data_IF_606594296526
#
_entry.id   IF_606594296526
#
_cell.length_a   1.000
_cell.length_b   1.000
_cell.length_c   1.000
_cell.angle_alpha   90.00
_cell.angle_beta   90.00
_cell.angle_gamma   90.00
#
_symmetry.space_group_name_H-M   'P 1'
#
loop_
_entity.id
_entity.type
_entity.pdbx_description
1 polymer ?
#
# COMPACT_ATOMS: atom_id res chain seq x y z
N UNK A 1 55.50 5.88 49.32
CA UNK A 1 54.59 4.92 48.19
C UNK A 1 53.11 5.91 48.16
N UNK A 2 52.67 6.70 47.40
CA UNK A 2 52.01 7.38 46.89
C UNK A 2 51.00 6.35 47.12
N UNK A 3 49.87 6.81 48.06
CA UNK A 3 48.35 6.85 47.98
C UNK A 3 47.52 7.49 47.48
N UNK A 4 48.26 8.48 46.97
CA UNK A 4 46.95 9.49 45.97
C UNK A 4 47.25 8.77 44.75
N UNK A 5 48.00 8.34 44.12
CA UNK A 5 48.50 7.44 43.08
C UNK A 5 46.96 6.76 42.84
N UNK A 6 47.12 5.39 43.46
CA UNK A 6 46.19 4.22 43.69
C UNK A 6 44.70 4.77 43.64
N UNK A 7 44.30 5.94 44.01
CA UNK A 7 42.83 6.38 44.36
C UNK A 7 42.38 7.14 43.10
N UNK A 8 43.79 7.69 42.10
CA UNK A 8 43.23 8.24 41.04
C UNK A 8 42.67 7.34 39.94
N UNK A 9 43.55 6.08 39.97
CA UNK A 9 43.60 4.60 39.34
C UNK A 9 42.18 3.91 39.73
N UNK A 10 41.96 3.16 40.88
CA UNK A 10 40.76 3.35 40.95
C UNK A 10 39.18 3.69 40.62
N UNK A 11 39.21 5.57 40.49
CA UNK A 11 38.23 6.48 39.99
C UNK A 11 38.54 6.63 38.46
N UNK A 12 39.77 6.62 37.95
CA UNK A 12 39.80 5.95 36.57
C UNK A 12 39.08 4.75 35.81
N UNK A 13 39.16 3.63 36.70
CA UNK A 13 38.74 2.27 36.15
C UNK A 13 37.73 2.31 36.48
N UNK A 14 36.90 2.91 37.41
CA UNK A 14 35.36 2.74 37.60
C UNK A 14 34.39 3.71 36.70
N UNK A 15 34.77 4.86 36.69
CA UNK A 15 34.30 5.86 35.11
C UNK A 15 34.65 5.26 34.13
N UNK A 16 35.51 4.90 33.49
CA UNK A 16 35.94 4.03 32.40
C UNK A 16 35.22 2.92 32.08
N UNK A 17 34.61 2.24 33.25
CA UNK A 17 34.04 0.98 33.15
C UNK A 17 32.77 1.73 32.82
N UNK A 18 31.81 2.63 33.19
CA UNK A 18 30.63 3.40 33.27
C UNK A 18 30.57 3.85 31.83
N UNK A 19 31.68 4.58 31.37
CA UNK A 19 31.37 5.02 30.13
C UNK A 19 31.47 3.82 28.94
N UNK A 20 32.15 2.82 29.19
CA UNK A 20 31.88 1.61 28.45
C UNK A 20 30.90 1.07 28.27
N UNK A 21 30.10 0.97 29.37
CA UNK A 21 29.00 0.08 29.66
C UNK A 21 27.77 0.80 28.95
N UNK A 22 27.55 2.26 29.02
CA UNK A 22 27.02 3.37 28.66
C UNK A 22 27.11 3.67 26.70
N UNK A 23 28.42 2.80 26.52
CA UNK A 23 28.97 3.19 24.86
C UNK A 23 28.33 2.10 24.25
N UNK A 24 28.49 0.65 24.86
CA UNK A 24 27.84 -0.55 24.45
C UNK A 24 26.35 -0.80 24.85
N UNK A 25 25.88 -0.66 25.55
CA UNK A 25 24.17 -0.04 25.81
C UNK A 25 23.64 0.71 24.49
N UNK A 26 23.99 1.78 24.51
CA UNK A 26 23.90 2.57 22.99
C UNK A 26 24.25 2.09 21.40
N UNK A 27 25.04 1.61 21.32
CA UNK A 27 25.96 0.59 20.20
C UNK A 27 25.10 -0.58 19.84
N UNK A 28 24.40 -1.34 21.07
CA UNK A 28 23.24 -1.97 20.90
C UNK A 28 21.97 -1.83 20.28
N UNK A 29 21.72 -0.95 20.79
CA UNK A 29 20.55 0.07 20.23
C UNK A 29 20.59 0.64 18.86
N UNK A 30 21.69 0.93 18.33
CA UNK A 30 22.14 1.34 17.05
C UNK A 30 22.38 0.38 15.73
N UNK A 31 22.24 -1.03 16.59
CA UNK A 31 23.07 -2.02 15.67
C UNK A 31 22.35 -3.06 15.33
N UNK A 32 20.69 -2.61 15.46
CA UNK A 32 19.80 -3.61 14.43
C UNK A 32 19.26 -2.92 13.10
N UNK A 33 19.36 -2.92 12.18
CA UNK A 33 18.68 -2.60 11.61
C UNK A 33 16.99 -2.78 11.63
N UNK A 34 16.25 -2.57 11.79
CA UNK A 34 15.01 -2.75 11.82
C UNK A 34 14.35 -3.33 10.82
N UNK A 35 14.43 -4.69 11.06
CA UNK A 35 13.55 -5.52 9.37
C UNK A 35 12.38 -5.60 9.34
N UNK A 36 11.83 -4.36 8.95
CA UNK A 36 10.79 -3.53 8.57
C UNK A 36 9.75 -4.87 8.15
N UNK A 37 9.15 -5.71 8.95
CA UNK A 37 8.20 -6.62 8.43
C UNK A 37 6.79 -5.80 7.09
N UNK A 38 7.19 -6.65 6.01
CA UNK A 38 5.72 -5.41 5.32
C UNK A 38 4.55 -6.21 5.50
N UNK A 39 4.32 -7.41 6.04
CA UNK A 39 2.85 -7.91 6.47
C UNK A 39 1.57 -7.40 6.87
N UNK A 40 2.63 -6.55 8.74
CA UNK A 40 1.59 -6.10 9.18
C UNK A 40 0.76 -4.86 8.23
N UNK A 41 1.71 -3.92 7.67
CA UNK A 41 1.33 -2.71 6.60
C UNK A 41 0.54 -3.34 5.53
N UNK A 42 0.55 -4.43 5.00
CA UNK A 42 0.52 -5.11 3.68
C UNK A 42 -0.85 -5.26 4.04
N UNK A 43 -1.47 -6.05 4.91
CA UNK A 43 -2.76 -6.21 5.80
C UNK A 43 -3.46 -5.19 5.76
N UNK A 44 -2.95 -3.93 6.36
CA UNK A 44 -3.58 -2.97 7.27
C UNK A 44 -4.30 -2.14 5.73
N UNK A 45 -3.29 -2.08 4.55
CA UNK A 45 -3.65 -1.17 3.38
C UNK A 45 -4.67 -1.96 2.65
N UNK A 46 -4.78 -3.37 2.87
CA UNK A 46 -5.50 -4.07 1.67
C UNK A 46 -6.50 -4.44 2.51
N UNK A 47 -6.69 -3.96 3.86
CA UNK A 47 -8.40 -4.32 4.45
C UNK A 47 -8.97 -2.86 4.43
N UNK A 48 -8.24 -1.59 4.40
CA UNK A 48 -8.51 -0.26 4.74
C UNK A 48 -8.94 0.81 3.35
N UNK A 49 -8.37 0.02 2.21
CA UNK A 49 -8.91 0.29 0.89
C UNK A 49 -10.37 0.38 0.68
N UNK A 50 -10.78 -1.07 0.59
CA UNK A 50 -12.27 -1.17 -0.09
C UNK A 50 -12.98 0.02 1.60
N UNK A 51 -12.68 -0.64 3.27
CA UNK A 51 -13.36 0.75 3.73
C UNK A 51 -13.24 1.94 3.42
N UNK A 52 -12.36 2.56 2.47
CA UNK A 52 -12.50 3.78 1.74
C UNK A 52 -13.51 4.18 1.13
N UNK A 53 -13.70 3.01 -0.05
CA UNK A 53 -14.74 2.91 -1.01
C UNK A 53 -15.91 2.98 -0.43
N UNK A 54 -16.07 2.00 0.70
CA UNK A 54 -17.76 2.05 1.14
C UNK A 54 -17.88 2.88 1.85
N UNK A 55 -17.12 3.90 2.67
CA UNK A 55 -17.49 5.39 3.23
C UNK A 55 -17.75 6.36 2.22
N UNK A 56 -16.90 6.35 1.01
CA UNK A 56 -17.21 7.15 -0.12
C UNK A 56 -18.34 7.14 -0.35
N UNK A 57 -19.10 5.98 -0.46
CA UNK A 57 -20.42 5.21 -1.13
C UNK A 57 -21.56 5.63 0.12
N UNK A 58 -21.20 5.37 1.19
CA UNK A 58 -22.47 5.99 2.13
C UNK A 58 -22.36 7.57 2.06
N UNK A 59 -21.40 8.35 2.16
CA UNK A 59 -21.27 9.76 1.94
C UNK A 59 -22.32 10.80 0.85
N UNK A 60 -21.48 9.99 -0.38
CA UNK A 60 -22.21 10.65 -2.04
C UNK A 60 -21.57 9.30 -3.02
N UNK A 61 -22.42 8.53 -3.40
CA UNK A 61 -22.56 7.66 -4.53
C UNK A 61 -21.76 8.26 -6.01
N UNK A 62 -21.14 8.67 -5.79
CA UNK A 62 -20.53 9.88 -6.76
C UNK A 62 -18.68 9.21 -7.23
N UNK A 63 -18.20 8.90 -8.47
CA UNK A 63 -17.45 8.58 -8.92
C UNK A 63 -15.98 9.36 -8.30
N UNK A 64 -16.16 11.10 -8.59
CA UNK A 64 -15.69 11.71 -7.79
C UNK A 64 -15.46 11.87 -6.13
N UNK A 65 -16.00 11.67 -5.62
CA UNK A 65 -15.94 10.92 -4.25
C UNK A 65 -15.26 10.06 -4.20
N UNK A 66 -15.78 8.45 -4.68
CA UNK A 66 -14.46 7.57 -4.53
C UNK A 66 -13.04 7.62 -4.79
N UNK A 67 -13.19 8.81 -6.47
CA UNK A 67 -11.70 8.92 -6.68
C UNK A 67 -11.01 10.07 -5.33
N UNK A 68 -11.56 11.22 -4.99
CA UNK A 68 -10.90 11.65 -3.88
C UNK A 68 -10.56 10.64 -2.88
N UNK A 69 -11.57 9.80 -2.19
CA UNK A 69 -11.05 9.52 -0.68
C UNK A 69 -9.83 7.96 -1.09
N UNK A 70 -10.00 7.23 -2.37
CA UNK A 70 -8.78 6.64 -2.47
C UNK A 70 -7.78 7.32 -2.81
N UNK A 71 -7.85 8.78 -3.47
CA UNK A 71 -6.24 8.82 -3.81
C UNK A 71 -5.58 9.51 -2.40
N UNK A 72 -6.50 10.07 -1.20
CA UNK A 72 -6.07 10.79 0.51
C UNK A 72 -5.75 9.28 0.76
N UNK A 73 -6.29 7.91 0.29
CA UNK A 73 -5.67 6.87 1.59
C UNK A 73 -4.49 6.54 0.53
N UNK A 74 -4.28 6.33 -0.77
CA UNK A 74 -3.37 6.12 -1.28
C UNK A 74 -2.06 6.83 -0.80
N UNK A 75 -2.22 8.14 -0.78
CA UNK A 75 -1.12 9.10 -0.13
C UNK A 75 -0.54 8.88 1.06
N UNK A 76 -1.46 8.49 1.60
CA UNK A 76 -1.43 9.10 3.03
C UNK A 76 -0.53 7.26 3.60
N UNK A 77 -0.87 6.12 2.96
CA UNK A 77 -0.37 4.95 3.07
C UNK A 77 1.13 4.61 2.39
N UNK A 78 1.18 5.64 1.17
CA UNK A 78 2.57 5.54 0.20
C UNK A 78 3.25 7.08 1.69
N UNK A 79 2.97 7.57 1.64
CA UNK A 79 4.36 8.77 3.07
C UNK A 79 4.55 7.72 4.23
N UNK A 80 3.29 6.94 4.53
CA UNK A 80 3.80 6.14 6.01
C UNK A 80 4.97 4.78 5.21
N UNK A 81 4.49 4.26 4.40
CA UNK A 81 5.51 2.91 4.22
C UNK A 81 6.79 3.91 3.55
N UNK A 82 6.81 4.73 2.78
CA UNK A 82 8.06 5.57 2.19
C UNK A 82 9.03 5.65 3.77
N UNK A 83 8.35 6.20 4.73
CA UNK A 83 9.17 6.71 6.12
C UNK A 83 9.50 5.12 6.38
N UNK A 84 9.32 4.51 6.28
CA UNK A 84 9.18 3.18 6.53
C UNK A 84 10.20 2.10 5.56
N UNK A 85 10.89 2.68 4.71
CA UNK A 85 11.79 1.47 3.71
C UNK A 85 10.64 1.20 2.78
N UNK A 86 9.14 1.15 2.36
CA UNK A 86 8.43 0.14 1.86
C UNK A 86 7.63 0.78 0.88
N UNK A 87 8.37 0.05 -0.29
CA UNK A 87 7.60 0.39 -1.51
C UNK A 87 6.05 -0.28 -1.71
N UNK A 88 5.35 1.01 -1.52
CA UNK A 88 3.78 0.55 -1.97
C UNK A 88 3.18 0.79 -3.23
N UNK A 89 2.41 0.23 -3.70
CA UNK A 89 1.78 0.36 -5.04
C UNK A 89 0.50 -0.36 -5.14
N UNK A 90 -0.16 0.21 -5.63
CA UNK A 90 -2.27 -0.19 -5.63
C UNK A 90 -2.29 0.10 -6.98
N UNK A 91 -3.64 -0.68 -7.53
CA UNK A 91 -4.04 -0.70 -8.72
C UNK A 91 -5.85 -0.42 -8.11
N UNK A 92 -6.92 0.10 -8.69
CA UNK A 92 -7.81 0.20 -7.89
C UNK A 92 -9.21 -0.01 -9.25
N UNK A 93 -10.04 -1.11 -9.14
CA UNK A 93 -10.67 -0.50 -10.17
C UNK A 93 -12.25 -0.95 -9.49
N UNK A 94 -13.06 0.35 -10.00
CA UNK A 94 -14.77 0.36 -8.95
C UNK A 94 -15.14 0.25 -10.09
N UNK A 95 -16.29 -0.42 -9.72
CA UNK A 95 -17.15 -0.76 -10.96
C UNK A 95 -18.71 -0.07 -10.37
N UNK A 96 -19.68 0.87 -11.15
CA UNK A 96 -21.37 1.00 -10.52
C UNK A 96 -22.40 0.67 -11.19
N UNK A 97 -23.29 0.23 -10.10
CA UNK A 97 -24.69 0.24 -10.83
C UNK A 97 -24.73 1.37 -11.68
N UNK A 98 -25.10 1.20 -13.08
CA UNK A 98 -25.11 2.21 -14.23
C UNK A 98 -24.29 2.02 -15.10
N UNK A 99 -23.30 1.45 -15.43
CA UNK A 99 -22.57 1.09 -16.52
C UNK A 99 -20.86 2.32 -16.66
N UNK A 100 -20.96 2.48 -15.37
CA UNK A 100 -19.52 3.33 -15.32
C UNK A 100 -18.23 2.63 -14.28
N UNK A 101 -17.30 2.19 -14.96
CA UNK A 101 -16.04 2.24 -13.88
C UNK A 101 -14.93 3.18 -13.59
N UNK A 102 -14.29 2.85 -12.60
CA UNK A 102 -13.17 4.22 -12.32
C UNK A 102 -12.16 3.28 -12.19
N UNK A 103 -11.62 3.56 -13.01
CA UNK A 103 -9.71 2.90 -12.70
C UNK A 103 -8.87 3.82 -12.21
N UNK A 104 -7.62 3.72 -11.40
CA UNK A 104 -7.02 4.40 -10.81
C UNK A 104 -5.79 3.45 -10.67
N UNK A 105 -4.58 3.90 -11.23
CA UNK A 105 -3.81 3.44 -11.06
C UNK A 105 -2.25 4.05 -10.22
N UNK A 106 -1.69 3.70 -9.42
CA UNK A 106 -0.66 3.70 -8.28
C UNK A 106 0.32 3.46 -8.69
N UNK A 107 0.10 2.52 -9.52
CA UNK A 107 1.38 2.08 -9.96
C UNK A 107 2.70 2.84 -10.71
N UNK A 108 4.01 2.43 -10.42
CA UNK A 108 4.97 3.56 -11.28
C UNK A 108 4.87 3.09 -12.62
N UNK A 109 4.73 2.05 -12.92
CA UNK A 109 4.38 1.55 -14.42
C UNK A 109 2.58 2.09 -15.06
N UNK A 110 2.90 2.13 -16.38
CA UNK A 110 1.51 2.02 -17.09
C UNK A 110 0.50 0.86 -16.81
N UNK A 111 -0.85 0.80 -17.08
CA UNK A 111 -1.11 -0.67 -16.79
C UNK A 111 -2.23 -0.57 -17.74
N UNK A 112 -3.14 -1.85 -17.97
CA UNK A 112 -3.93 -1.60 -19.27
C UNK A 112 -4.91 -2.57 -18.35
N UNK A 113 -6.52 -2.01 -18.87
CA UNK A 113 -7.46 -2.56 -18.06
C UNK A 113 -7.99 -3.04 -19.19
N UNK A 114 -8.96 -4.67 -19.07
CA UNK A 114 -9.70 -4.89 -20.18
C UNK A 114 -10.82 -5.15 -19.44
N UNK A 115 -12.49 -4.90 -19.72
CA UNK A 115 -13.49 -5.24 -19.18
C UNK A 115 -14.36 -5.82 -20.32
N UNK A 116 -15.13 -6.91 -20.23
CA UNK A 116 -15.49 -7.62 -21.18
C UNK A 116 -17.04 -8.01 -20.79
N UNK A 117 -18.10 -8.04 -21.45
CA UNK A 117 -19.47 -8.53 -21.19
C UNK A 117 -19.95 -8.79 -22.50
N UNK A 118 -20.57 -10.47 -22.33
CA UNK A 118 -21.52 -11.04 -23.62
C UNK A 118 -20.74 -10.54 -25.19
N UNK A 119 -19.03 -10.67 -25.14
CA UNK A 119 -18.46 -10.75 -26.03
C UNK A 119 -18.35 -9.38 -26.57
N UNK A 120 -18.60 -8.23 -25.77
CA UNK A 120 -18.34 -6.87 -26.09
C UNK A 120 -17.23 -6.46 -25.07
N UNK A 121 -15.88 -6.09 -25.65
CA UNK A 121 -14.85 -5.55 -24.97
C UNK A 121 -14.58 -4.03 -24.65
N UNK A 122 -14.02 -3.64 -23.55
CA UNK A 122 -13.59 -1.83 -23.55
C UNK A 122 -11.86 -2.56 -22.90
N UNK A 123 -11.62 -1.46 -23.49
CA UNK A 123 -9.67 -1.92 -23.17
C UNK A 123 -9.22 -0.30 -23.16
N UNK A 124 -9.07 -0.44 -22.09
CA UNK A 124 -7.87 1.18 -21.57
C UNK A 124 -7.10 1.37 -20.86
N UNK A 125 -5.54 1.72 -21.45
CA UNK A 125 -4.34 1.96 -20.91
C UNK A 125 -4.34 3.38 -20.27
N UNK A 126 -3.69 2.90 -19.25
CA UNK A 126 -3.68 4.66 -18.04
C UNK A 126 -2.46 4.33 -17.08
N UNK A 127 -2.05 5.23 -17.63
CA UNK A 127 -0.04 5.78 -16.94
C UNK A 127 -0.14 5.89 -15.65
N UNK A 128 1.44 6.12 -15.08
CA UNK A 128 1.39 5.79 -13.34
C UNK A 128 0.68 7.09 -13.10
N UNK A 129 0.18 6.37 -11.88
CA UNK A 129 -0.16 7.89 -11.07
C UNK A 129 -1.67 8.47 -11.56
N UNK A 130 -2.30 7.80 -12.52
CA UNK A 130 -3.55 8.46 -13.47
C UNK A 130 -4.81 7.44 -13.14
N UNK A 131 -5.73 8.06 -13.93
CA UNK A 131 -7.24 7.87 -13.21
C UNK A 131 -8.04 7.68 -15.10
N UNK A 132 -8.88 6.63 -15.10
CA UNK A 132 -9.68 7.00 -16.14
C UNK A 132 -11.36 6.13 -15.83
N UNK A 133 -12.25 6.53 -16.55
CA UNK A 133 -13.58 6.48 -16.13
C UNK A 133 -13.69 5.99 -17.67
N UNK A 134 -14.40 4.79 -17.31
CA UNK A 134 -14.97 4.25 -18.30
C UNK A 134 -16.23 4.19 -18.40
N UNK A 135 -16.77 3.85 -19.53
CA UNK A 135 -18.02 3.73 -20.18
C UNK A 135 -18.35 2.18 -20.60
N UNK A 136 -19.24 1.13 -19.67
CA UNK A 136 -19.20 -0.10 -19.82
C UNK A 136 -20.58 -0.27 -20.68
N UNK A 137 -20.26 -1.25 -21.42
CA UNK A 137 -21.23 -1.96 -22.02
C UNK A 137 -22.19 -2.99 -21.57
N UNK A 138 -23.64 -2.74 -22.50
CA UNK A 138 -24.42 -3.26 -21.07
C UNK A 138 -24.52 -4.40 -20.55
N UNK A 139 -24.66 -4.96 -19.27
CA UNK A 139 -25.08 -6.22 -18.65
C UNK A 139 -24.91 -6.05 -16.86
N UNK A 140 -25.00 -6.94 -16.20
CA UNK A 140 -25.00 -7.10 -14.70
C UNK A 140 -23.56 -8.05 -14.62
N UNK A 141 -22.47 -8.66 -15.53
CA UNK A 141 -21.76 -9.48 -14.91
C UNK A 141 -20.25 -9.39 -16.04
N UNK A 142 -19.54 -8.43 -15.33
CA UNK A 142 -18.58 -8.31 -16.47
C UNK A 142 -17.06 -9.05 -15.68
N UNK A 143 -16.25 -9.18 -16.45
CA UNK A 143 -14.90 -10.22 -17.10
C UNK A 143 -14.10 -8.74 -16.69
N UNK A 144 -13.47 -8.64 -15.46
CA UNK A 144 -11.95 -7.62 -15.77
C UNK A 144 -11.00 -8.11 -15.60
N UNK A 145 -10.43 -7.76 -16.44
CA UNK A 145 -9.00 -8.25 -16.52
C UNK A 145 -7.61 -7.21 -17.11
N UNK A 146 -6.77 -7.11 -15.75
CA UNK A 146 -5.45 -6.83 -15.82
C UNK A 146 -4.70 -7.32 -16.34
N UNK A 147 -3.82 -6.94 -17.47
CA UNK A 147 -2.99 -7.14 -18.54
C UNK A 147 -1.63 -8.13 -17.53
N UNK A 148 -1.00 -6.40 -17.56
CA UNK A 148 0.27 -6.82 -16.84
C UNK A 148 0.69 -7.56 -15.32
N UNK A 149 -0.84 -7.72 -14.61
CA UNK A 149 -1.22 -8.79 -13.93
C UNK A 149 -1.59 -10.07 -13.85
N UNK A 150 -1.71 -10.43 -15.11
CA UNK A 150 -2.46 -11.99 -15.39
C UNK A 150 -3.78 -12.14 -14.80
N UNK A 151 -4.25 -10.77 -14.19
CA UNK A 151 -5.64 -11.14 -13.03
C UNK A 151 -7.00 -10.90 -13.89
N UNK A 152 -7.58 -12.03 -14.05
CA UNK A 152 -8.54 -11.83 -14.04
C UNK A 152 -10.16 -12.21 -13.45
N UNK A 153 -11.02 -11.29 -13.05
CA UNK A 153 -11.91 -11.37 -11.81
C UNK A 153 -13.45 -11.30 -12.28
N UNK A 154 -14.54 -11.87 -12.16
CA UNK A 154 -15.78 -11.62 -12.80
C UNK A 154 -16.81 -11.14 -11.48
N UNK A 155 -17.03 -9.91 -11.97
CA UNK A 155 -17.71 -8.98 -10.80
C UNK A 155 -19.31 -8.86 -11.70
N UNK A 156 -20.01 -8.61 -10.33
CA UNK A 156 -21.43 -8.16 -10.00
C UNK A 156 -21.86 -7.02 -10.24
N UNK A 157 -22.40 -5.90 -11.18
CA UNK A 157 -21.69 -4.63 -11.44
C UNK A 157 -23.35 -4.55 -10.48
N UNK A 158 -24.27 -5.39 -9.82
CA UNK A 158 -26.17 -5.02 -9.24
C UNK A 158 -25.61 -4.14 -8.43
N UNK A 159 -24.31 -4.16 -7.32
CA UNK A 159 -24.08 -2.96 -6.31
C UNK A 159 -22.47 -2.54 -6.96
N UNK A 160 -21.68 -1.63 -6.18
CA UNK A 160 -20.25 -0.92 -6.33
C UNK A 160 -19.52 -1.90 -5.86
N UNK A 161 -18.94 -2.95 -6.53
CA UNK A 161 -17.47 -3.62 -6.69
C UNK A 161 -16.49 -2.90 -6.47
N UNK A 162 -15.11 -2.93 -5.61
CA UNK A 162 -13.92 -2.46 -5.39
C UNK A 162 -13.23 -3.56 -5.43
N UNK A 163 -11.96 -3.92 -7.04
CA UNK A 163 -11.00 -4.79 -7.34
C UNK A 163 -9.87 -3.72 -6.47
N UNK A 164 -9.30 -4.14 -5.48
CA UNK A 164 -8.25 -3.79 -5.52
C UNK A 164 -7.16 -4.22 -5.45
N UNK A 165 -5.88 -4.29 -6.12
CA UNK A 165 -4.37 -4.98 -6.59
C UNK A 165 -3.72 -3.71 -5.58
N UNK A 166 -2.53 -4.61 -4.61
CA UNK A 166 -2.28 -4.09 -3.85
C UNK A 166 -0.37 -5.17 -3.78
N UNK A 167 0.23 -4.12 -3.87
CA UNK A 167 1.67 -4.66 -3.56
C UNK A 167 2.37 -3.94 -2.92
N UNK A 168 3.46 -4.38 -1.39
CA UNK A 168 4.30 -4.27 -0.73
C UNK A 168 5.80 -4.93 -1.05
N UNK A 169 6.67 -3.98 -0.82
CA UNK A 169 8.25 -4.57 -1.09
C UNK A 169 9.13 -3.59 -0.20
N UNK A 170 9.55 -4.16 0.72
CA UNK A 170 11.32 -3.82 1.16
C UNK A 170 12.19 -4.57 0.74
N UNK A 171 13.17 -4.38 1.56
CA UNK A 171 14.98 -4.88 1.08
C UNK A 171 14.98 -6.36 1.19
N UNK A 172 13.98 -6.91 2.48
CA UNK A 172 13.55 -8.54 2.60
C UNK A 172 12.79 -9.20 2.07
N UNK A 173 11.25 -8.45 2.05
CA UNK A 173 10.48 -9.30 1.81
C UNK A 173 9.15 -8.27 1.19
N UNK A 174 8.94 -9.15 -0.12
CA UNK A 174 7.37 -8.98 -0.64
C UNK A 174 6.18 -9.29 -0.66
N UNK A 175 5.18 -9.11 -0.96
CA UNK A 175 3.80 -9.28 -0.49
C UNK A 175 3.18 -8.49 -1.51
N UNK A 176 2.08 -9.61 -2.31
CA UNK A 176 0.95 -9.09 -3.54
C UNK A 176 -0.31 -9.93 -2.77
N UNK A 177 -1.06 -9.18 -3.58
CA UNK A 177 -2.63 -9.28 -2.62
C UNK A 177 -3.98 -8.86 -3.27
N UNK A 178 -5.02 -9.32 -4.06
CA UNK A 178 -6.08 -8.68 -4.96
C UNK A 178 -7.45 -9.33 -3.63
N UNK A 179 -7.73 -7.88 -3.65
CA UNK A 179 -9.03 -8.01 -2.82
C UNK A 179 -10.21 -7.65 -3.57
N UNK A 180 -11.64 -8.12 -3.43
CA UNK A 180 -12.62 -8.04 -4.60
C UNK A 180 -13.79 -7.79 -2.64
N UNK A 181 -13.96 -6.47 -3.30
CA UNK A 181 -15.30 -6.34 -2.40
C UNK A 181 -17.26 -5.89 -3.09
#
# INVERSE_FOLDING_TARGET
>A
MDRLGQFFTIGAVVIGSIVISVVVSLSSSFSEPSQTSVSPYFDSASRSAPEAVDDAVKTNRSVENIRKRLYGHHRFVEVVSQRRGIDYRSKHFVIFPGRKALYLNFAPEKSTINVSVSGTEVSETVNASQSAELALPQGNRYEVEILEEGISESLDATQIRNVVFTYMSSDSEVLRRTTVK
#
